data_IF_525103859117
#
_entry.id   IF_525103859117
#
_cell.length_a   1.000
_cell.length_b   1.000
_cell.length_c   1.000
_cell.angle_alpha   90.00
_cell.angle_beta   90.00
_cell.angle_gamma   90.00
#
_symmetry.space_group_name_H-M   'P 1'
#
loop_
_entity.id
_entity.type
_entity.pdbx_description
1 polymer ?
#
# COMPACT_ATOMS: atom_id res chain seq x y z
N UNK A 1 1.19 -11.49 4.52
CA UNK A 1 1.00 -10.96 5.95
C UNK A 1 -1.02 -10.31 6.00
N UNK A 2 -1.14 -11.12 7.44
CA UNK A 2 -2.72 -10.38 7.55
C UNK A 2 -2.52 -9.65 7.29
N UNK A 3 -2.93 -7.96 7.09
CA UNK A 3 -3.15 -6.94 7.62
C UNK A 3 -4.80 -7.08 7.84
N UNK A 4 -4.65 -6.64 9.76
CA UNK A 4 -5.48 -7.04 10.21
C UNK A 4 -5.59 -5.70 11.77
N UNK A 5 -6.59 -5.08 11.94
CA UNK A 5 -6.21 -4.18 13.06
C UNK A 5 -7.96 -4.58 13.99
N UNK A 6 -7.67 -4.38 15.38
CA UNK A 6 -8.46 -4.90 16.74
C UNK A 6 -9.33 -3.79 16.78
N UNK A 7 -10.45 -3.63 16.67
CA UNK A 7 -11.60 -3.16 16.63
C UNK A 7 -12.80 -3.68 18.03
N UNK A 8 -12.83 -2.88 19.29
CA UNK A 8 -13.61 -3.26 19.91
C UNK A 8 -12.88 -4.62 20.75
N UNK A 9 -13.42 -5.76 20.26
CA UNK A 9 -12.92 -7.86 20.36
C UNK A 9 -13.03 -8.04 19.20
N UNK A 10 -13.90 -7.74 18.12
CA UNK A 10 -13.18 -7.91 16.94
C UNK A 10 -12.22 -7.55 16.36
N UNK A 11 -10.96 -8.77 15.53
CA UNK A 11 -10.32 -8.84 14.09
C UNK A 11 -10.73 -8.07 12.85
N UNK A 12 -10.84 -6.79 12.82
CA UNK A 12 -10.90 -6.40 10.96
C UNK A 12 -9.97 -6.59 10.26
N UNK A 13 -9.57 -7.56 9.15
CA UNK A 13 -8.85 -7.61 8.29
C UNK A 13 -9.52 -6.63 6.96
N UNK A 14 -8.50 -5.85 6.72
CA UNK A 14 -8.16 -4.46 5.51
C UNK A 14 -6.57 -5.04 4.23
N UNK A 15 -7.12 -4.45 3.65
CA UNK A 15 -5.71 -4.75 2.32
C UNK A 15 -5.75 -3.55 2.03
N UNK A 16 -4.70 -2.52 1.42
CA UNK A 16 -4.40 -2.21 -0.12
C UNK A 16 -4.22 -2.70 -1.17
N UNK A 17 -5.21 -1.81 -2.18
CA UNK A 17 -5.07 -1.83 -3.60
C UNK A 17 -5.07 -0.67 -4.36
N UNK A 18 -4.32 -0.43 -5.74
CA UNK A 18 -4.21 0.43 -5.99
C UNK A 18 -4.14 2.02 -5.37
N UNK A 19 -3.44 1.59 -4.17
CA UNK A 19 -3.17 2.91 -3.20
C UNK A 19 -4.29 3.36 -2.15
N UNK A 20 -5.80 2.85 -2.46
CA UNK A 20 -6.91 2.36 -1.43
C UNK A 20 -7.24 1.40 -0.53
N UNK A 21 -7.55 1.99 0.55
CA UNK A 21 -7.93 0.82 1.22
C UNK A 21 -9.17 0.02 1.60
N UNK A 22 -9.18 -1.26 1.18
CA UNK A 22 -10.53 -2.07 1.46
C UNK A 22 -10.29 -2.70 2.77
N UNK A 23 -11.55 -2.85 3.85
CA UNK A 23 -12.02 -3.05 4.86
C UNK A 23 -12.77 -4.14 4.54
N UNK A 24 -12.65 -5.48 5.75
CA UNK A 24 -13.67 -6.12 5.65
C UNK A 24 -15.07 -6.28 6.28
N UNK A 25 -16.04 -6.25 5.33
CA UNK A 25 -17.72 -6.02 5.61
C UNK A 25 -17.86 -6.98 6.83
N UNK A 26 -17.83 -8.39 6.26
CA UNK A 26 -17.99 -9.65 6.85
C UNK A 26 -16.70 -9.58 8.48
N UNK A 27 -16.12 -9.05 8.43
CA UNK A 27 -15.38 -9.31 9.92
C UNK A 27 -16.19 -7.72 10.82
N UNK A 28 -16.86 -6.72 10.32
CA UNK A 28 -17.77 -6.09 10.63
C UNK A 28 -19.08 -6.13 11.45
N UNK A 29 -19.68 -6.84 10.41
CA UNK A 29 -20.91 -7.58 10.17
C UNK A 29 -20.63 -8.64 11.76
N UNK A 30 -19.75 -9.48 12.17
CA UNK A 30 -19.34 -10.79 13.13
C UNK A 30 -19.67 -9.66 14.80
N UNK A 31 -19.17 -8.54 14.59
CA UNK A 31 -19.91 -7.92 16.12
C UNK A 31 -21.47 -7.72 16.09
N UNK A 32 -22.08 -8.05 14.86
CA UNK A 32 -23.51 -8.20 15.50
C UNK A 32 -24.16 -8.98 15.49
N UNK A 33 -24.04 -10.19 14.92
CA UNK A 33 -23.75 -11.66 14.45
C UNK A 33 -22.86 -12.30 13.75
N UNK A 34 -22.70 -13.33 13.98
CA UNK A 34 -20.94 -14.10 13.80
C UNK A 34 -21.40 -14.99 13.49
N UNK A 35 -22.33 -15.68 12.83
CA UNK A 35 -22.76 -16.53 12.36
C UNK A 35 -23.60 -16.08 11.22
N UNK A 36 -24.58 -15.15 11.05
CA UNK A 36 -24.99 -14.34 10.05
C UNK A 36 -24.46 -13.38 9.23
N UNK A 37 -23.20 -12.88 9.19
CA UNK A 37 -22.62 -12.14 8.53
C UNK A 37 -22.87 -11.50 7.09
N UNK A 38 -22.93 -12.83 6.67
CA UNK A 38 -23.64 -12.83 4.60
C UNK A 38 -24.61 -11.85 4.92
N UNK A 39 -25.96 -12.46 5.73
CA UNK A 39 -27.22 -12.01 5.57
C UNK A 39 -26.90 -10.81 6.01
N UNK A 40 -26.40 -10.19 7.28
CA UNK A 40 -26.39 -8.45 7.91
C UNK A 40 -26.18 -7.68 6.30
N UNK A 41 -25.02 -7.97 5.76
CA UNK A 41 -24.51 -7.53 4.34
C UNK A 41 -25.62 -7.35 3.54
N UNK A 42 -26.49 -7.81 3.31
CA UNK A 42 -27.12 -8.38 2.09
C UNK A 42 -28.94 -7.46 2.82
N UNK A 43 -29.07 -7.14 4.35
CA UNK A 43 -29.77 -6.85 4.66
C UNK A 43 -29.49 -4.87 4.73
N UNK A 44 -28.20 -4.45 4.21
CA UNK A 44 -27.49 -3.21 4.36
C UNK A 44 -28.08 -3.24 2.71
N UNK A 45 -27.26 -3.50 2.04
CA UNK A 45 -27.83 -3.59 0.75
C UNK A 45 -29.00 -3.44 0.11
N UNK A 46 -30.15 -3.88 0.79
CA UNK A 46 -31.81 -3.78 1.00
C UNK A 46 -32.00 -2.35 1.06
N UNK A 47 -31.34 -1.18 1.79
CA UNK A 47 -31.87 -0.22 2.12
C UNK A 47 -31.45 0.79 0.87
N UNK A 48 -32.36 1.54 0.54
CA UNK A 48 -32.42 2.70 -0.42
C UNK A 48 -31.33 4.01 -0.55
N UNK A 49 -31.24 4.49 1.01
CA UNK A 49 -30.29 4.78 1.39
C UNK A 49 -29.28 4.36 0.73
N UNK A 50 -29.00 3.39 1.31
CA UNK A 50 -27.14 2.49 1.06
C UNK A 50 -27.08 2.47 -0.57
N UNK A 51 -28.10 2.12 -1.41
CA UNK A 51 -28.34 1.85 -2.71
C UNK A 51 -27.67 3.21 -3.17
N UNK A 52 -28.35 4.50 -2.32
CA UNK A 52 -27.91 5.51 -3.19
C UNK A 52 -26.76 6.12 -2.94
N UNK A 53 -26.50 6.17 -1.68
CA UNK A 53 -24.90 6.46 -1.40
C UNK A 53 -23.86 5.33 -2.81
N UNK A 54 -24.31 4.15 -2.63
CA UNK A 54 -23.16 3.38 -3.44
C UNK A 54 -23.20 3.65 -4.93
N UNK A 55 -24.48 4.27 -5.31
CA UNK A 55 -24.47 4.38 -6.67
C UNK A 55 -23.37 5.48 -6.75
N UNK A 56 -24.14 7.17 -5.87
CA UNK A 56 -22.79 7.94 -6.06
C UNK A 56 -21.26 7.65 -5.65
N UNK A 57 -21.02 6.95 -4.84
CA UNK A 57 -19.66 6.86 -4.93
C UNK A 57 -18.70 5.92 -6.17
N UNK A 58 -19.85 5.03 -6.50
CA UNK A 58 -19.09 4.95 -7.77
C UNK A 58 -19.07 5.66 -9.05
N UNK A 59 -20.33 6.49 -9.08
CA UNK A 59 -19.90 7.37 -10.14
C UNK A 59 -19.31 8.31 -10.30
N UNK A 60 -18.57 8.62 -8.94
CA UNK A 60 -17.37 9.72 -8.53
C UNK A 60 -16.08 8.39 -8.82
N UNK A 61 -15.57 7.77 -8.56
CA UNK A 61 -14.85 7.07 -8.74
C UNK A 61 -14.76 5.55 -9.48
N UNK A 62 -15.79 5.75 -9.91
CA UNK A 62 -15.89 4.37 -11.07
C UNK A 62 -16.13 4.68 -12.72
N UNK A 63 -15.24 5.28 -13.65
CA UNK A 63 -15.42 4.97 -14.61
C UNK A 63 -16.57 4.39 -16.08
N UNK A 64 -16.32 3.28 -15.35
CA UNK A 64 -17.11 1.51 -16.30
C UNK A 64 -17.91 1.32 -15.40
N UNK A 65 -18.76 1.99 -14.03
CA UNK A 65 -19.86 2.37 -13.75
C UNK A 65 -21.29 1.83 -14.62
N UNK A 66 -21.55 1.20 -14.33
CA UNK A 66 -23.09 0.92 -15.36
C UNK A 66 -24.33 1.45 -14.64
N UNK A 67 -24.14 3.12 -15.07
CA UNK A 67 -25.46 3.57 -14.26
C UNK A 67 -26.96 3.05 -14.71
N UNK A 68 -27.20 2.56 -15.98
CA UNK A 68 -28.27 2.29 -16.18
C UNK A 68 -29.08 0.89 -15.58
N UNK A 69 -28.07 -0.23 -15.30
CA UNK A 69 -28.63 -0.86 -14.15
C UNK A 69 -28.47 -0.63 -13.15
N UNK A 70 -28.27 0.28 -12.74
CA UNK A 70 -27.71 1.06 -11.13
C UNK A 70 -29.61 1.67 -11.29
N UNK A 71 -30.04 2.21 -12.39
CA UNK A 71 -31.19 3.24 -11.91
C UNK A 71 -32.20 2.04 -11.85
N UNK A 72 -32.28 0.71 -12.44
CA UNK A 72 -33.12 -0.39 -12.02
C UNK A 72 -32.85 -0.72 -10.84
N UNK A 73 -31.47 -1.04 -10.51
CA UNK A 73 -31.89 -1.34 -9.33
C UNK A 73 -32.33 -0.51 -7.92
N UNK A 74 -31.75 1.06 -8.23
CA UNK A 74 -32.47 1.64 -7.38
C UNK A 74 -34.12 1.78 -6.88
N UNK A 75 -34.68 1.76 -7.96
CA UNK A 75 -36.29 1.83 -8.14
C UNK A 75 -36.64 0.99 -7.43
N UNK A 76 -36.19 -0.32 -6.96
CA UNK A 76 -36.86 -1.47 -6.37
C UNK A 76 -36.14 -1.42 -5.00
N UNK A 77 -34.78 -0.94 -4.86
CA UNK A 77 -34.39 -0.64 -3.25
C UNK A 77 -35.64 0.08 -2.09
N UNK A 78 -35.45 -1.06 -1.30
CA UNK A 78 -36.54 -0.93 -0.41
C UNK A 78 -37.71 -1.71 -0.17
N UNK A 79 -38.02 -1.99 -1.02
CA UNK A 79 -39.53 -3.18 -1.59
C UNK A 79 -39.17 -4.20 -0.29
N UNK A 80 -40.01 -4.71 0.38
CA UNK A 80 -39.99 -5.69 1.39
C UNK A 80 -39.38 -7.16 0.13
N UNK A 81 -39.64 -7.29 -0.47
CA UNK A 81 -39.18 -8.76 -2.15
C UNK A 81 -37.89 -8.03 -2.65
N UNK A 82 -37.41 -7.03 -2.41
CA UNK A 82 -35.93 -6.85 -2.93
C UNK A 82 -35.05 -7.70 -1.95
N UNK A 83 -34.19 -8.33 -2.41
CA UNK A 83 -33.01 -8.89 -2.53
C UNK A 83 -31.62 -8.50 -3.39
N UNK A 84 -30.70 -8.31 -3.17
CA UNK A 84 -29.37 -7.85 -4.02
C UNK A 84 -28.23 -8.45 -2.84
N UNK A 85 -27.39 -9.34 -3.57
CA UNK A 85 -25.86 -9.78 -3.24
C UNK A 85 -24.89 -8.86 -3.07
N UNK A 86 -23.98 -8.85 -2.45
CA UNK A 86 -23.08 -8.13 -3.13
C UNK A 86 -22.28 -8.29 -4.31
N UNK A 87 -22.31 -9.74 -4.32
CA UNK A 87 -21.86 -10.11 -5.65
C UNK A 87 -22.30 -9.45 -7.08
N UNK A 88 -24.14 -10.34 -6.31
CA UNK A 88 -25.12 -9.47 -7.72
C UNK A 88 -24.87 -7.68 -7.93
N UNK A 89 -24.44 -7.27 -7.02
CA UNK A 89 -24.43 -6.01 -7.31
C UNK A 89 -23.17 -5.54 -8.12
N UNK A 90 -22.09 -6.43 -7.94
CA UNK A 90 -20.83 -5.91 -8.76
C UNK A 90 -21.31 -6.75 -10.36
N UNK A 91 -21.77 -7.71 -10.61
CA UNK A 91 -22.14 -8.22 -12.01
C UNK A 91 -22.80 -7.48 -12.69
N UNK A 92 -23.99 -6.76 -12.09
CA UNK A 92 -24.95 -5.82 -12.44
C UNK A 92 -24.41 -4.37 -13.04
N UNK A 93 -23.47 -3.55 -12.10
CA UNK A 93 -23.39 -1.97 -12.05
C UNK A 93 -21.68 -1.98 -12.44
N UNK A 94 -21.21 -3.02 -12.49
CA UNK A 94 -19.50 -2.91 -12.78
C UNK A 94 -18.99 -2.38 -11.35
N UNK A 95 -19.74 -2.18 -10.40
CA UNK A 95 -19.12 -1.64 -9.12
C UNK A 95 -17.80 -2.02 -8.63
N UNK A 96 -17.09 -1.29 -7.73
CA UNK A 96 -15.85 -1.14 -7.85
C UNK A 96 -15.27 -1.04 -6.00
N UNK A 97 -16.37 -0.66 -5.54
CA UNK A 97 -16.38 -0.32 -4.35
C UNK A 97 -16.63 -1.65 -2.93
N UNK A 98 -16.81 -2.44 -3.53
CA UNK A 98 -17.35 -3.80 -2.86
C UNK A 98 -17.01 -4.59 -3.41
N UNK A 99 -16.38 -6.03 -3.03
CA UNK A 99 -15.51 -6.93 -3.07
C UNK A 99 -16.03 -7.90 -2.51
N UNK A 100 -16.38 -8.55 -3.29
CA UNK A 100 -16.28 -10.04 -2.66
C UNK A 100 -15.40 -11.53 -3.34
N UNK A 101 -14.83 -11.96 -1.83
CA UNK A 101 -13.36 -12.81 -2.31
C UNK A 101 -13.87 -14.04 -1.81
N UNK A 102 -13.94 -15.35 -2.54
CA UNK A 102 -13.92 -16.70 -2.15
C UNK A 102 -12.51 -17.38 -1.55
N UNK A 103 -12.70 -17.99 -0.68
CA UNK A 103 -11.82 -18.83 -0.02
C UNK A 103 -11.16 -18.17 1.46
N UNK A 104 -10.00 -18.86 1.67
CA UNK A 104 -9.67 -19.01 3.40
C UNK A 104 -9.26 -17.44 3.77
N UNK A 105 -9.25 -16.34 3.01
CA UNK A 105 -9.43 -15.18 3.01
C UNK A 105 -10.71 -14.40 2.43
N UNK A 106 -11.82 -15.24 2.04
CA UNK A 106 -12.55 -14.74 1.49
C UNK A 106 -13.68 -13.90 2.53
N UNK A 107 -15.06 -13.18 2.09
CA UNK A 107 -15.30 -12.37 2.75
C UNK A 107 -16.00 -11.06 1.59
N UNK A 108 -17.01 -10.24 1.99
CA UNK A 108 -16.90 -8.87 1.21
C UNK A 108 -15.77 -7.59 1.90
N UNK A 109 -15.26 -7.23 0.97
CA UNK A 109 -14.54 -6.02 1.67
C UNK A 109 -15.32 -4.64 0.72
N UNK A 110 -15.14 -3.80 1.37
CA UNK A 110 -15.53 -2.42 0.67
C UNK A 110 -14.04 -1.21 0.94
N UNK A 111 -14.46 -0.13 0.11
CA UNK A 111 -13.49 0.94 0.08
C UNK A 111 -13.96 1.08 1.44
N UNK A 112 -12.73 2.03 2.34
CA UNK A 112 -12.56 2.74 3.52
C UNK A 112 -14.33 3.58 3.64
N UNK A 113 -14.72 4.72 2.95
CA UNK A 113 -15.83 5.29 2.93
C UNK A 113 -16.86 4.34 3.05
N UNK A 114 -17.27 3.31 2.48
CA UNK A 114 -17.98 2.73 2.14
C UNK A 114 -18.14 1.48 3.48
N UNK A 115 -16.80 1.37 3.96
CA UNK A 115 -16.75 0.68 5.05
C UNK A 115 -17.39 0.82 6.33
N UNK A 116 -17.04 2.62 6.08
CA UNK A 116 -17.40 3.37 7.76
C UNK A 116 -18.67 3.83 7.49
N UNK A 117 -19.48 4.07 6.36
CA UNK A 117 -21.00 3.99 6.06
C UNK A 117 -21.64 2.63 6.68
N UNK A 118 -20.97 1.48 6.27
CA UNK A 118 -21.60 0.08 6.91
C UNK A 118 -21.62 0.14 8.32
N UNK A 119 -20.55 0.56 8.44
CA UNK A 119 -20.46 0.68 10.21
C UNK A 119 -21.00 1.59 11.02
N UNK A 120 -21.44 2.72 10.58
CA UNK A 120 -22.41 3.25 10.81
C UNK A 120 -24.10 2.70 10.91
N UNK A 121 -23.81 1.77 9.76
CA UNK A 121 -25.59 1.59 10.23
C UNK A 121 -25.43 0.17 11.07
N UNK A 122 -24.12 -0.80 11.31
CA UNK A 122 -24.38 -1.36 12.16
C UNK A 122 -24.16 -1.13 13.77
N UNK A 123 -23.44 -0.09 14.20
CA UNK A 123 -23.33 0.44 15.38
C UNK A 123 -22.53 2.29 14.90
N UNK A 124 -23.41 2.91 15.54
CA UNK A 124 -22.60 4.03 16.11
C UNK A 124 -21.22 4.08 16.95
N UNK A 125 -21.43 3.80 18.17
CA UNK A 125 -20.50 3.13 18.44
C UNK A 125 -18.88 2.45 17.94
N UNK A 126 -19.49 1.33 16.83
CA UNK A 126 -18.30 0.18 16.62
C UNK A 126 -17.88 1.49 15.38
N UNK A 127 -18.69 2.45 14.93
CA UNK A 127 -17.95 3.52 13.66
C UNK A 127 -16.78 4.36 14.46
N UNK A 128 -17.06 4.82 15.68
CA UNK A 128 -16.04 5.43 16.22
C UNK A 128 -15.13 4.85 16.67
N UNK A 129 -15.16 3.98 17.08
CA UNK A 129 -13.67 2.97 17.28
C UNK A 129 -12.97 2.64 16.12
N UNK A 130 -13.99 1.88 15.02
CA UNK A 130 -13.22 1.50 13.79
C UNK A 130 -12.58 2.85 13.19
N UNK A 131 -12.49 4.45 12.77
CA UNK A 131 -12.13 5.12 12.66
C UNK A 131 -11.14 5.47 13.59
N UNK A 132 -10.83 5.47 14.73
CA UNK A 132 -9.90 5.44 15.80
C UNK A 132 -9.00 4.67 15.31
N UNK A 133 -9.20 3.58 14.93
CA UNK A 133 -8.44 2.71 15.54
C UNK A 133 -7.75 2.66 13.95
N UNK A 134 -8.08 2.68 12.57
CA UNK A 134 -7.84 3.09 11.29
C UNK A 134 -6.92 4.15 11.35
N UNK A 135 -7.61 5.02 12.14
CA UNK A 135 -6.42 6.43 11.93
C UNK A 135 -5.18 6.38 12.66
N UNK A 136 -5.48 5.54 13.97
CA UNK A 136 -4.11 4.80 14.81
C UNK A 136 -3.07 4.21 13.31
N UNK A 137 -3.60 2.56 12.95
CA UNK A 137 -2.69 1.84 11.83
C UNK A 137 -2.30 3.23 11.18
N UNK A 138 -2.86 3.93 10.34
CA UNK A 138 -2.18 4.84 9.36
C UNK A 138 -1.32 5.96 9.70
N UNK A 139 -1.35 6.08 10.48
CA UNK A 139 -0.19 7.17 11.38
C UNK A 139 1.03 6.25 11.65
N UNK A 140 0.85 4.74 12.27
CA UNK A 140 1.71 4.08 12.58
C UNK A 140 2.47 3.22 11.31
N UNK A 141 2.11 3.41 10.44
CA UNK A 141 2.20 3.35 8.81
C UNK A 141 2.95 3.99 8.14
N UNK A 142 2.76 5.65 8.56
CA UNK A 142 3.35 6.58 7.99
C UNK A 142 4.81 6.73 8.70
N UNK A 143 5.06 6.20 10.02
CA UNK A 143 6.09 6.79 10.93
C UNK A 143 7.00 5.47 10.50
N UNK A 144 6.32 4.10 10.00
CA UNK A 144 7.16 3.53 9.81
C UNK A 144 7.63 3.60 8.59
N UNK A 145 7.65 4.07 7.73
CA UNK A 145 7.69 4.45 5.95
C UNK A 145 8.83 5.59 6.02
N UNK A 146 8.65 6.83 7.49
CA UNK A 146 9.44 7.67 7.77
C UNK A 146 10.71 7.36 8.23
N UNK A 147 10.59 6.22 9.07
CA UNK A 147 11.84 5.72 9.96
C UNK A 147 12.77 4.81 8.95
N UNK A 148 12.00 4.40 8.40
CA UNK A 148 13.17 3.25 7.27
C UNK A 148 13.74 4.04 6.03
N UNK A 149 12.96 5.15 5.82
CA UNK A 149 13.78 6.49 4.92
C UNK A 149 15.15 6.80 5.14
N UNK A 150 15.02 7.28 7.05
CA UNK A 150 16.09 8.06 7.88
C UNK A 150 17.17 7.00 8.45
N UNK A 151 16.49 5.42 8.38
CA UNK A 151 17.45 4.50 8.53
C UNK A 151 18.55 4.33 6.84
N UNK A 152 17.83 4.61 6.24
CA UNK A 152 18.63 4.79 5.17
C UNK A 152 19.65 5.72 4.39
N UNK A 153 18.85 6.67 4.31
CA UNK A 153 19.93 7.71 4.63
C UNK A 153 20.66 7.88 5.50
N UNK A 154 20.66 7.55 6.90
CA UNK A 154 21.81 7.13 7.77
C UNK A 154 22.49 6.28 7.57
N UNK A 155 22.42 5.41 6.84
CA UNK A 155 22.88 4.17 6.00
C UNK A 155 23.81 4.33 5.18
N UNK A 156 23.26 5.10 4.67
CA UNK A 156 23.97 5.72 3.27
C UNK A 156 25.30 6.26 3.60
N UNK A 157 24.99 7.94 4.53
CA UNK A 157 25.92 8.35 5.08
C UNK A 157 26.86 7.88 6.00
N UNK A 158 26.89 7.06 7.16
CA UNK A 158 28.23 5.57 7.23
C UNK A 158 28.73 5.28 6.14
N UNK A 159 28.23 4.54 5.30
CA UNK A 159 28.84 4.13 4.33
C UNK A 159 29.88 5.24 3.93
N UNK A 160 29.27 5.93 2.87
CA UNK A 160 29.80 7.04 2.41
C UNK A 160 31.36 7.27 3.19
N UNK A 161 30.98 7.67 4.74
CA UNK A 161 32.10 8.16 5.61
C UNK A 161 33.10 7.08 5.61
N UNK A 162 32.55 5.73 6.15
CA UNK A 162 33.74 4.48 5.83
C UNK A 162 34.39 4.74 4.78
N UNK A 163 33.82 4.32 3.44
CA UNK A 163 34.36 4.38 2.40
C UNK A 163 35.41 5.65 2.19
N UNK A 164 35.26 6.94 2.95
CA UNK A 164 36.19 7.96 2.59
C UNK A 164 37.21 7.68 3.17
N UNK A 165 37.22 7.70 4.88
CA UNK A 165 37.95 7.12 6.05
C UNK A 165 38.94 5.69 5.50
N UNK A 166 38.23 4.90 4.74
CA UNK A 166 39.19 3.90 4.28
C UNK A 166 39.84 3.97 3.16
N UNK A 167 39.75 4.95 2.47
CA UNK A 167 40.72 5.59 0.84
C UNK A 167 41.16 6.49 1.96
N UNK A 168 41.25 7.63 2.77
CA UNK A 168 42.76 8.81 3.71
C UNK A 168 43.14 7.74 4.17
N UNK A 169 43.10 6.67 4.99
CA UNK A 169 43.74 5.78 5.37
C UNK A 169 44.51 4.62 4.88
N UNK A 170 44.20 4.23 3.89
CA UNK A 170 45.13 3.20 3.22
C UNK A 170 45.20 3.69 1.81
N UNK A 171 44.83 4.41 1.22
CA UNK A 171 44.88 4.73 -0.01
C UNK A 171 45.80 6.17 -0.36
N UNK A 172 44.93 7.54 0.68
CA UNK A 172 45.97 8.46 0.88
C UNK A 172 47.39 8.72 1.52
N UNK A 173 48.10 7.49 1.23
CA UNK A 173 49.70 8.02 1.19
C UNK A 173 50.15 8.90 -0.07
N UNK A 174 50.64 9.92 -0.22
CA UNK A 174 50.86 10.72 -1.10
C UNK A 174 51.27 10.39 -2.17
N UNK A 175 50.56 9.52 -3.42
CA UNK A 175 51.00 9.26 -4.61
C UNK A 175 50.77 10.74 -5.35
N UNK A 176 52.04 11.37 -5.58
CA UNK A 176 52.04 12.02 -6.18
C UNK A 176 51.89 11.94 -7.46
N UNK A 177 50.79 12.18 -7.85
CA UNK A 177 50.25 11.99 -9.95
C UNK A 177 51.32 13.00 -10.30
N UNK A 178 51.68 11.94 -11.13
CA UNK A 178 52.64 12.63 -12.23
C UNK A 178 51.78 13.98 -13.53
N UNK A 179 52.49 14.65 -13.34
CA UNK A 179 52.52 15.67 -14.62
C UNK A 179 51.22 15.11 -15.46
N UNK A 180 51.59 14.15 -15.97
CA UNK A 180 51.01 13.75 -17.28
C UNK A 180 49.38 13.09 -16.52
N UNK A 181 49.06 12.51 -15.97
CA UNK A 181 48.03 11.84 -15.31
C UNK A 181 46.64 13.22 -14.55
N UNK A 182 47.72 14.19 -13.91
CA UNK A 182 47.27 15.03 -13.51
C UNK A 182 45.86 15.93 -14.86
N UNK A 183 46.70 15.87 -16.23
CA UNK A 183 45.81 16.86 -17.18
C UNK A 183 45.17 15.78 -18.06
N UNK A 184 44.69 14.82 -17.54
CA UNK A 184 44.28 13.53 -18.57
C UNK A 184 43.03 14.74 -18.51
N UNK A 185 42.10 14.25 -19.68
CA UNK A 185 40.39 13.63 -19.72
C UNK A 185 39.72 12.56 -19.32
N UNK A 186 39.40 12.07 -18.23
CA UNK A 186 38.44 11.20 -17.77
C UNK A 186 37.20 10.80 -18.58
N UNK A 187 36.75 9.85 -18.84
CA UNK A 187 35.61 9.66 -19.48
C UNK A 187 34.63 9.49 -18.50
N UNK A 188 34.47 8.72 -16.92
CA UNK A 188 34.07 8.99 -15.98
C UNK A 188 34.39 9.41 -14.45
N UNK A 189 33.46 9.56 -13.85
CA UNK A 189 33.71 9.81 -12.39
C UNK A 189 34.73 8.53 -11.49
N UNK A 190 34.43 7.45 -11.97
CA UNK A 190 34.71 6.41 -11.72
C UNK A 190 36.17 5.91 -11.91
N UNK A 191 36.54 6.15 -13.02
CA UNK A 191 38.01 6.21 -13.52
C UNK A 191 38.38 7.80 -13.01
N UNK A 192 38.21 8.52 -12.13
CA UNK A 192 39.01 10.03 -11.75
C UNK A 192 39.10 9.40 -10.14
N UNK A 193 38.32 8.72 -9.82
CA UNK A 193 38.16 7.80 -8.52
C UNK A 193 39.81 7.11 -8.52
N UNK A 194 39.46 6.43 -9.38
CA UNK A 194 40.32 5.06 -9.36
C UNK A 194 41.96 5.05 -10.10
N UNK A 195 42.36 6.35 -10.82
CA UNK A 195 43.27 7.42 -10.75
C UNK A 195 43.92 7.70 -9.81
N UNK A 196 43.05 8.23 -9.27
CA UNK A 196 43.84 8.84 -7.76
C UNK A 196 43.82 8.36 -6.63
N UNK A 197 43.01 6.80 -6.50
CA UNK A 197 43.15 5.68 -5.21
C UNK A 197 43.97 4.72 -5.72
N UNK A 198 44.44 4.15 -7.01
CA UNK A 198 45.10 2.78 -7.45
C UNK A 198 45.96 3.53 -8.79
N UNK A 199 46.15 4.58 -9.16
CA UNK A 199 47.10 5.15 -10.28
C UNK A 199 46.48 4.42 -11.76
N UNK A 200 45.74 3.79 -11.91
CA UNK A 200 44.99 3.08 -12.89
C UNK A 200 43.80 3.13 -13.31
N UNK A 201 43.01 3.45 -14.30
CA UNK A 201 41.62 3.38 -14.86
C UNK A 201 40.55 2.86 -14.07
N UNK A 202 39.03 2.52 -14.05
CA UNK A 202 38.35 1.60 -13.50
C UNK A 202 38.63 0.92 -14.29
N UNK A 203 38.70 0.46 -15.90
CA UNK A 203 38.77 -0.52 -16.72
C UNK A 203 39.90 -1.64 -16.18
N UNK A 204 41.19 -0.46 -16.44
CA UNK A 204 42.48 -1.70 -16.33
C UNK A 204 42.28 -2.18 -14.68
N UNK A 205 41.56 -1.17 -13.57
CA UNK A 205 41.32 -2.42 -12.53
C UNK A 205 40.78 -3.05 -12.83
N UNK A 206 39.59 -3.78 -13.27
CA UNK A 206 38.35 -4.64 -13.60
C UNK A 206 39.41 -5.33 -14.08
N UNK A 207 40.27 -5.44 -15.01
CA UNK A 207 40.85 -6.26 -16.26
C UNK A 207 42.27 -6.69 -15.07
N UNK A 208 42.68 -6.39 -14.17
CA UNK A 208 43.37 -6.86 -13.16
C UNK A 208 42.76 -8.18 -12.36
N UNK A 209 41.79 -7.06 -11.54
CA UNK A 209 40.86 -8.22 -10.98
C UNK A 209 40.08 -9.10 -11.09
N UNK A 210 39.62 -9.47 -12.24
CA UNK A 210 38.49 -10.89 -12.64
C UNK A 210 38.56 -11.55 -11.71
N UNK A 211 38.80 -12.18 -10.47
CA UNK A 211 38.48 -12.98 -9.83
C UNK A 211 38.21 -12.56 -8.19
N UNK A 212 37.34 -11.54 -8.18
CA UNK A 212 36.79 -11.09 -7.11
C UNK A 212 35.56 -10.30 -7.47
N UNK A 213 35.01 -10.88 -6.26
CA UNK A 213 33.16 -10.64 -6.76
C UNK A 213 33.04 -9.47 -5.86
N UNK A 214 31.84 -9.06 -6.29
CA UNK A 214 31.20 -7.09 -5.91
C UNK A 214 30.98 -6.09 -6.74
N UNK A 215 29.86 -4.88 -6.20
CA UNK A 215 30.56 -3.88 -6.74
C UNK A 215 31.50 -3.39 -6.55
N UNK A 216 32.39 -3.50 -7.41
CA UNK A 216 33.62 -2.88 -6.94
C UNK A 216 33.95 -2.07 -8.33
#
# INVERSE_FOLDING_TARGET
MENKFKVLNEDVRFYQSAEEDYICLTDIAKYKDPIRSDYIIQNWLKNRNTIEFLGIWEQIHNQDFNSIEFDGIRKQAGLNTFILTPKQWNEKTHARGIISKAGRYGGTYAHKDIAFEFATWISPEFKLYLIKEFQRLKIEENQRVMLGWDAKRALTKINYKIHTDAIKENIVLPQQLSQKDANNTYASEADVLNVALFGMTAQDWKIKNKNKEGNM
#
